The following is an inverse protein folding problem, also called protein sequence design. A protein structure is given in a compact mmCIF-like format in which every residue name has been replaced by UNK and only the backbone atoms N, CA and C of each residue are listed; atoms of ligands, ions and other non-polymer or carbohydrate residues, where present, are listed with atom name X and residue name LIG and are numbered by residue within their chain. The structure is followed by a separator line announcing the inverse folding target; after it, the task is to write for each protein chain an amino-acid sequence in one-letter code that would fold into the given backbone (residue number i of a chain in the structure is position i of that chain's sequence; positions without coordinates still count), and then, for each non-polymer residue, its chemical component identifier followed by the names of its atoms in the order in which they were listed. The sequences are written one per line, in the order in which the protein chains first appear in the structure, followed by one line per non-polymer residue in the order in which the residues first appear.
data_IF_383678866931
#
_entry.id   IF_383678866931
#
_cell.length_a   1.000
_cell.length_b   1.000
_cell.length_c   1.000
_cell.angle_alpha   90.00
_cell.angle_beta   90.00
_cell.angle_gamma   90.00
#
_symmetry.space_group_name_H-M   'P 1'
#
loop_
_entity.id
_entity.type
_entity.pdbx_description
1 polymer ?
#
# COMPACT_ATOMS: atom_id res chain seq x y z
N UNK A 1 4.93 13.48 -22.78
CA UNK A 1 5.09 12.14 -22.11
C UNK A 1 4.94 11.59 -20.96
N UNK A 2 5.18 12.83 -19.88
CA UNK A 2 5.51 12.55 -18.69
C UNK A 2 3.70 12.62 -18.02
N UNK A 3 2.40 12.89 -18.61
CA UNK A 3 1.66 13.15 -17.65
C UNK A 3 0.94 12.08 -18.18
N UNK A 4 1.18 11.37 -19.33
CA UNK A 4 0.75 9.67 -19.76
C UNK A 4 1.09 8.61 -18.95
N UNK A 5 2.30 8.64 -17.98
CA UNK A 5 3.06 8.02 -17.14
C UNK A 5 2.28 8.35 -15.83
N UNK A 6 2.56 9.64 -15.38
CA UNK A 6 1.49 9.84 -13.98
C UNK A 6 -0.31 9.33 -13.99
N UNK A 7 -1.22 9.53 -15.24
CA UNK A 7 -1.60 8.95 -15.32
C UNK A 7 -2.07 7.13 -15.40
N UNK A 8 -0.90 6.91 -15.88
CA UNK A 8 -0.72 5.15 -15.44
C UNK A 8 -0.99 4.85 -14.08
N UNK A 9 0.53 5.63 -13.71
CA UNK A 9 0.54 4.83 -12.30
C UNK A 9 -0.74 5.61 -11.35
N UNK A 10 -1.49 6.03 -11.79
CA UNK A 10 -2.44 6.39 -10.87
C UNK A 10 -3.73 5.71 -11.15
N UNK A 11 -3.51 5.04 -12.51
CA UNK A 11 -4.91 4.21 -13.14
C UNK A 11 -4.54 2.55 -11.88
N UNK A 12 -3.31 2.19 -12.14
CA UNK A 12 -2.65 1.29 -11.61
C UNK A 12 -2.78 1.38 -10.51
N UNK A 13 -2.40 2.06 -9.26
CA UNK A 13 -2.61 2.53 -7.86
C UNK A 13 -4.38 1.63 -7.84
N UNK A 14 -4.78 2.68 -8.73
CA UNK A 14 -6.62 2.32 -8.23
C UNK A 14 -7.17 1.35 -8.64
N UNK A 15 -7.21 0.66 -9.63
CA UNK A 15 -6.94 -0.55 -9.89
C UNK A 15 -6.51 -2.00 -8.84
N UNK A 16 -5.16 -1.53 -8.32
CA UNK A 16 -5.15 -2.52 -7.01
C UNK A 16 -5.67 -2.32 -5.74
N UNK A 17 -6.03 -1.15 -5.47
CA UNK A 17 -6.93 -0.75 -4.26
C UNK A 17 -8.39 -1.10 -4.90
N UNK A 18 -8.65 -0.96 -5.51
CA UNK A 18 -10.42 -2.16 -5.80
C UNK A 18 -9.85 -3.02 -5.88
N UNK A 19 -9.25 -4.25 -6.64
CA UNK A 19 -8.99 -5.25 -6.19
C UNK A 19 -8.87 -5.82 -5.08
N UNK A 20 -7.64 -5.18 -4.23
CA UNK A 20 -8.05 -5.66 -2.93
C UNK A 20 -9.33 -5.30 -1.64
N UNK A 21 -10.18 -4.38 -1.96
CA UNK A 21 -11.29 -3.95 -1.62
C UNK A 21 -12.06 -5.17 -1.99
N UNK A 22 -11.91 -5.77 -3.49
CA UNK A 22 -12.99 -6.74 -3.78
C UNK A 22 -12.71 -8.09 -3.01
N UNK A 23 -11.21 -8.02 -2.46
CA UNK A 23 -10.98 -9.41 -1.76
C UNK A 23 -11.49 -9.51 -0.90
N UNK A 24 -11.52 -8.87 0.05
CA UNK A 24 -12.27 -8.60 1.46
C UNK A 24 -13.69 -9.74 1.23
N UNK A 25 -14.28 -9.44 0.21
CA UNK A 25 -15.44 -10.89 0.08
C UNK A 25 -15.03 -12.07 0.32
N UNK A 26 -13.75 -12.61 0.13
CA UNK A 26 -13.60 -14.06 0.23
C UNK A 26 -12.84 -14.83 -0.84
N UNK A 27 -12.50 -13.92 -2.16
CA UNK A 27 -12.44 -15.35 -3.49
C UNK A 27 -10.85 -14.91 -3.67
N UNK A 28 -9.88 -14.23 -3.48
CA UNK A 28 -9.07 -13.86 -3.94
C UNK A 28 -7.41 -14.75 -3.30
N UNK A 29 -6.64 -14.85 -4.58
CA UNK A 29 -5.52 -15.14 -4.35
C UNK A 29 -4.39 -14.92 -3.35
N UNK A 30 -4.36 -13.07 -3.46
CA UNK A 30 -3.76 -12.59 -2.52
C UNK A 30 -4.13 -11.00 -3.07
N UNK A 31 -3.27 -9.93 -2.09
CA UNK A 31 -3.30 -8.55 -2.16
C UNK A 31 -2.71 -8.34 -3.95
N UNK A 32 -3.17 -7.29 -4.68
CA UNK A 32 -1.81 -6.60 -5.75
C UNK A 32 -1.20 -5.10 -4.97
N UNK A 33 0.16 -5.35 -4.89
CA UNK A 33 0.86 -4.06 -4.20
C UNK A 33 0.40 -3.09 -4.91
N UNK A 34 0.10 -2.31 -4.01
CA UNK A 34 -0.53 -0.82 -4.47
C UNK A 34 0.82 0.41 -4.09
N UNK A 35 1.01 1.00 -5.46
CA UNK A 35 1.90 1.97 -5.45
C UNK A 35 1.42 3.23 -4.30
N UNK A 36 2.65 3.88 -3.79
CA UNK A 36 2.82 5.33 -3.60
C UNK A 36 2.30 6.35 -4.70
N UNK A 37 1.83 6.97 -3.64
CA UNK A 37 0.89 8.38 -4.20
C UNK A 37 1.92 9.47 -5.29
N UNK A 38 3.57 8.95 -5.02
CA UNK A 38 4.30 9.50 -5.45
C UNK A 38 4.14 8.76 -7.44
N UNK A 39 3.62 7.12 -7.36
CA UNK A 39 3.92 6.42 -8.38
C UNK A 39 5.16 5.66 -8.01
N UNK A 40 5.61 5.64 -7.01
CA UNK A 40 6.81 4.57 -6.75
C UNK A 40 6.51 3.43 -6.23
N UNK A 41 7.17 1.95 -6.46
CA UNK A 41 6.40 0.67 -6.20
C UNK A 41 7.31 0.33 -4.78
N UNK A 42 6.50 0.37 -3.23
CA UNK A 42 7.35 0.10 -2.09
C UNK A 42 8.14 -1.11 -1.87
N UNK A 43 8.23 -1.97 -2.97
CA UNK A 43 8.88 -3.20 -3.10
C UNK A 43 10.45 -3.27 -3.52
N UNK A 44 10.46 -1.82 -4.49
CA UNK A 44 11.74 -2.05 -5.17
C UNK A 44 12.49 -0.70 -4.62
N UNK A 45 13.60 -1.04 -4.84
CA UNK A 45 14.23 -0.02 -4.62
C UNK A 45 14.16 1.56 -4.82
N UNK A 46 14.06 2.54 -3.85
CA UNK A 46 15.20 2.92 -2.77
C UNK A 46 14.19 2.01 -1.44
N UNK A 47 13.50 1.92 -1.98
CA UNK A 47 12.45 1.39 -0.20
C UNK A 47 12.60 -0.11 -0.05
N UNK A 48 12.65 -0.82 -0.76
CA UNK A 48 12.95 -2.37 -0.55
C UNK A 48 11.99 -2.76 0.63
N UNK A 49 10.51 -2.31 0.47
CA UNK A 49 9.81 -2.92 1.68
C UNK A 49 9.36 -4.51 1.29
N UNK A 50 8.99 -5.28 2.11
CA UNK A 50 7.97 -6.75 2.24
C UNK A 50 7.01 -6.22 1.62
N UNK A 51 6.61 -7.14 0.43
CA UNK A 51 5.58 -6.73 -0.29
C UNK A 51 3.80 -7.23 0.61
N UNK A 52 3.31 -6.39 0.96
CA UNK A 52 1.94 -6.32 1.60
C UNK A 52 0.59 -7.50 0.26
N UNK A 53 1.33 -8.14 0.15
CA UNK A 53 0.44 -9.08 -0.33
C UNK A 53 -0.97 -10.33 0.29
N UNK A 54 -0.61 -9.87 1.76
CA UNK A 54 -1.43 -10.91 2.31
C UNK A 54 -1.92 -10.31 3.97
N UNK A 55 -3.27 -10.68 4.27
CA UNK A 55 -3.23 -9.98 5.74
C UNK A 55 -2.36 -10.40 6.76
N UNK A 56 -1.47 -11.56 6.80
CA UNK A 56 -0.09 -12.06 7.46
C UNK A 56 0.69 -11.25 6.68
N UNK A 57 1.13 -10.74 6.00
CA UNK A 57 2.37 -10.42 5.54
C UNK A 57 2.47 -8.76 5.97
N UNK A 58 1.05 -8.28 6.27
CA UNK A 58 1.00 -7.01 7.08
C UNK A 58 1.03 -7.25 8.39
N UNK A 59 0.44 -8.13 8.97
CA UNK A 59 0.72 -8.37 10.64
C UNK A 59 2.37 -8.41 10.92
N UNK A 60 2.83 -9.28 10.03
CA UNK A 60 4.32 -9.59 10.33
C UNK A 60 5.28 -8.04 9.86
N UNK A 61 5.42 -7.44 9.39
CA UNK A 61 5.78 -5.81 9.27
C UNK A 61 6.35 -5.64 11.03
N UNK A 62 7.25 -5.07 10.71
CA UNK A 62 8.20 -4.43 12.03
C UNK A 62 7.52 -3.13 12.02
N UNK A 63 7.56 -2.67 13.12
CA UNK A 63 7.56 -1.03 13.73
C UNK A 63 7.86 0.00 12.59
N UNK A 64 9.78 -0.48 12.17
CA UNK A 64 10.32 0.22 10.91
C UNK A 64 9.94 0.25 9.41
N UNK A 65 8.97 -0.71 9.48
CA UNK A 65 8.04 -0.80 7.85
C UNK A 65 7.00 -0.73 8.24
N UNK A 66 6.56 -0.89 9.37
CA UNK A 66 5.40 0.34 9.21
C UNK A 66 5.25 1.63 9.27
N UNK A 67 6.65 2.14 9.45
CA UNK A 67 6.27 3.59 9.59
C UNK A 67 7.05 4.25 8.25
N UNK A 68 7.73 3.50 7.25
CA UNK A 68 7.60 3.55 6.36
C UNK A 68 6.91 3.75 4.95
N UNK A 69 6.33 2.44 5.36
CA UNK A 69 4.94 2.67 4.55
C UNK A 69 4.16 3.46 4.53
N UNK A 70 3.46 3.70 6.05
CA UNK A 70 2.99 5.07 6.67
C UNK A 70 3.29 5.95 5.79
N UNK A 71 4.59 6.35 5.61
CA UNK A 71 5.02 7.65 5.45
C UNK A 71 5.24 7.71 3.92
N UNK A 72 5.25 6.88 3.20
CA UNK A 72 5.52 6.71 1.86
C UNK A 72 3.73 6.85 1.21
N UNK A 73 2.42 6.42 1.85
CA UNK A 73 1.14 6.64 2.02
C UNK A 73 0.92 7.75 2.14
N UNK A 74 1.53 8.55 3.13
CA UNK A 74 0.92 9.50 3.90
C UNK A 74 1.87 10.23 3.78
N UNK A 75 2.51 11.41 2.61
CA UNK A 75 4.12 11.79 2.64
C UNK A 75 2.79 13.62 3.77
N UNK A 76 4.12 13.73 4.64
CA UNK A 76 3.52 14.90 5.33
C UNK A 76 2.70 14.64 6.43
N UNK A 77 1.77 13.65 6.51
CA UNK A 77 0.90 13.04 7.96
C UNK A 77 1.80 13.04 9.16
N UNK A 78 0.63 13.60 10.66
CA UNK A 78 0.99 13.33 11.41
C UNK A 78 1.69 12.14 12.07
N UNK A 79 2.36 10.85 12.78
CA UNK A 79 2.62 9.86 12.54
C UNK A 79 2.34 9.46 13.95
N UNK A 80 1.55 9.10 14.23
CA UNK A 80 0.59 8.58 15.34
C UNK A 80 0.77 7.42 15.52
N UNK A 81 1.75 6.31 16.41
CA UNK A 81 2.12 5.20 15.81
C UNK A 81 0.85 4.31 16.38
N UNK A 82 0.16 4.41 17.21
CA UNK A 82 -0.98 3.54 17.32
C UNK A 82 -2.05 2.94 16.19
N UNK A 83 -1.91 4.07 15.32
CA UNK A 83 -3.06 3.66 14.28
C UNK A 83 -2.18 3.23 12.70
N UNK A 84 -1.01 3.16 12.98
CA UNK A 84 -0.37 2.98 11.58
C UNK A 84 -0.61 1.38 10.95
N UNK A 85 -0.78 0.58 11.56
CA UNK A 85 -1.55 -0.92 10.21
C UNK A 85 -2.47 -0.13 9.93
N UNK A 86 -3.66 0.32 10.80
CA UNK A 86 -5.37 0.27 10.59
C UNK A 86 -4.59 1.57 9.04
N UNK A 87 -3.98 2.53 8.98
CA UNK A 87 -3.67 3.30 8.35
C UNK A 87 -3.72 2.95 6.62
N UNK A 88 -2.31 1.95 6.67
CA UNK A 88 -1.89 1.18 5.94
C UNK A 88 -2.86 0.28 5.20
N UNK A 89 -3.59 -0.33 6.03
CA UNK A 89 -4.62 -1.40 5.47
C UNK A 89 -5.55 -0.57 4.69
N UNK A 90 -6.15 0.69 4.97
CA UNK A 90 -6.51 1.97 4.38
C UNK A 90 -6.51 2.09 3.07
N UNK A 91 -5.06 2.12 2.72
CA UNK A 91 -4.08 2.97 1.83
C UNK A 91 -4.24 1.95 0.94
N UNK A 92 -3.89 0.56 0.98
CA UNK A 92 -4.13 -0.31 0.24
C UNK A 92 -5.24 -1.11 0.02
N UNK A 93 -6.56 -0.70 0.45
CA UNK A 93 -7.70 -1.13 0.20
C UNK A 93 -8.48 -2.53 0.70
N UNK A 94 -7.93 -2.71 2.03
CA UNK A 94 -7.89 -3.65 2.81
C UNK A 94 -8.81 -3.13 4.21
N UNK A 95 -9.86 -4.04 4.89
CA UNK A 95 -10.30 -4.36 5.91
C UNK A 95 -9.79 -5.42 6.70
N UNK A 96 -8.95 -4.64 8.05
CA UNK A 96 -8.78 -6.10 9.04
C UNK A 96 -9.32 -6.59 10.05
#
# INVERSE_FOLDING_TARGET
MEALEKTLQRVARLTAILYNESCTNGDCAGFEVVLFPNGEDPTLAPHDLPPLTSKEAIRNLTEMQKRAYYQGYYPGGYDQNEERTARICEAIGIRL
#
